data_IF_614231111154
#
_entry.id   IF_614231111154
#
_cell.length_a   1.000
_cell.length_b   1.000
_cell.length_c   1.000
_cell.angle_alpha   90.00
_cell.angle_beta   90.00
_cell.angle_gamma   90.00
#
_symmetry.space_group_name_H-M   'P 1'
#
loop_
_entity.id
_entity.type
_entity.pdbx_description
1 polymer ?
#
# COMPACT_ATOMS: atom_id res chain seq x y z
N UNK A 1 -33.43 11.69 7.51
CA UNK A 1 -32.78 10.51 7.22
C UNK A 1 -31.75 10.53 7.87
N UNK A 2 -30.93 9.10 8.71
CA UNK A 2 -29.40 9.26 9.09
C UNK A 2 -28.35 8.94 8.14
N UNK A 3 -27.07 10.25 7.96
CA UNK A 3 -26.00 9.93 7.32
C UNK A 3 -24.77 9.34 8.04
N UNK A 4 -24.91 8.34 7.73
CA UNK A 4 -23.39 7.45 8.37
C UNK A 4 -21.69 7.89 8.28
N UNK A 5 -22.09 8.90 7.06
CA UNK A 5 -20.46 9.30 6.76
C UNK A 5 -20.52 11.01 6.01
N UNK A 6 -20.04 12.19 6.99
CA UNK A 6 -20.41 13.48 6.75
C UNK A 6 -20.34 13.77 5.47
N UNK A 7 -19.10 13.11 4.36
CA UNK A 7 -18.16 13.15 3.05
C UNK A 7 -19.54 12.05 2.25
N UNK A 8 -20.27 11.22 2.73
CA UNK A 8 -21.45 10.41 2.02
C UNK A 8 -20.23 9.11 1.17
N UNK A 9 -18.93 8.86 2.15
CA UNK A 9 -18.38 8.18 1.13
C UNK A 9 -17.42 8.48 0.01
N UNK A 10 -17.33 9.85 0.30
CA UNK A 10 -16.58 10.13 -1.37
C UNK A 10 -15.63 11.27 -0.65
N UNK A 11 -14.55 11.58 -2.14
CA UNK A 11 -14.43 13.16 -1.79
C UNK A 11 -14.29 13.61 -3.11
N UNK A 12 -15.54 14.28 -3.11
CA UNK A 12 -16.36 14.95 -3.50
C UNK A 12 -16.88 16.21 -3.34
N UNK A 13 -15.90 17.39 -3.61
CA UNK A 13 -16.00 18.56 -2.54
C UNK A 13 -16.19 19.93 -4.08
N UNK A 14 -17.25 21.14 -4.07
CA UNK A 14 -17.14 21.83 -5.35
C UNK A 14 -17.44 21.32 -6.60
N UNK A 15 -17.92 20.23 -6.66
CA UNK A 15 -18.04 19.23 -7.96
C UNK A 15 -19.22 18.29 -8.69
N UNK A 16 -19.17 18.65 -10.03
CA UNK A 16 -20.56 18.08 -10.05
C UNK A 16 -20.18 16.69 -10.65
N UNK A 17 -19.67 16.16 -11.71
CA UNK A 17 -19.19 15.32 -12.41
C UNK A 17 -18.13 14.54 -12.05
N UNK A 18 -18.04 13.48 -11.78
CA UNK A 18 -16.49 12.75 -11.76
C UNK A 18 -15.91 11.58 -12.87
N UNK A 19 -15.43 11.28 -13.20
CA UNK A 19 -15.24 10.55 -14.06
C UNK A 19 -15.27 9.03 -13.26
N UNK A 20 -15.42 7.75 -14.14
CA UNK A 20 -15.93 6.78 -13.65
C UNK A 20 -14.47 6.07 -14.11
N UNK A 21 -14.03 5.25 -12.93
CA UNK A 21 -12.93 4.08 -13.23
C UNK A 21 -12.97 2.73 -13.36
N UNK A 22 -12.70 1.80 -13.87
CA UNK A 22 -12.74 0.45 -13.88
C UNK A 22 -12.24 -0.29 -12.79
N UNK A 23 -12.98 -0.93 -12.13
CA UNK A 23 -12.46 -2.23 -10.82
C UNK A 23 -11.39 -3.38 -11.13
N UNK A 24 -10.57 -3.50 -11.05
CA UNK A 24 -9.72 -4.79 -11.41
C UNK A 24 -9.93 -6.18 -10.82
N UNK A 25 -10.98 -6.14 -9.90
CA UNK A 25 -11.67 -7.09 -9.14
C UNK A 25 -12.90 -7.76 -10.33
N UNK A 26 -13.97 -7.04 -10.35
CA UNK A 26 -14.95 -7.00 -11.01
C UNK A 26 -15.62 -6.41 -12.20
N UNK A 27 -14.78 -5.32 -12.73
CA UNK A 27 -15.05 -4.97 -13.76
C UNK A 27 -15.98 -3.85 -13.55
N UNK A 28 -16.49 -3.85 -12.61
CA UNK A 28 -17.54 -2.43 -12.11
C UNK A 28 -17.31 -1.33 -12.47
N UNK A 29 -17.65 -0.01 -12.61
CA UNK A 29 -17.40 1.35 -13.02
C UNK A 29 -17.77 2.18 -11.84
N UNK A 30 -16.99 1.92 -10.59
CA UNK A 30 -17.15 3.24 -9.53
C UNK A 30 -16.59 4.29 -10.09
N UNK A 31 -16.92 5.89 -9.72
CA UNK A 31 -16.45 7.09 -9.49
C UNK A 31 -15.10 7.29 -9.14
N UNK A 32 -14.41 7.71 -9.52
CA UNK A 32 -12.73 7.85 -9.37
C UNK A 32 -12.48 8.32 -7.86
N UNK A 33 -13.65 8.45 -7.40
CA UNK A 33 -13.46 9.83 -5.73
C UNK A 33 -14.05 9.10 -4.81
N UNK A 34 -15.12 7.85 -5.28
CA UNK A 34 -15.35 6.68 -4.30
C UNK A 34 -13.82 5.07 -4.28
N UNK A 35 -14.08 5.33 -5.86
CA UNK A 35 -13.22 4.18 -6.16
C UNK A 35 -11.58 4.28 -4.96
N UNK A 36 -11.57 2.95 -4.40
CA UNK A 36 -10.34 2.39 -3.46
C UNK A 36 -9.27 2.43 -4.43
N UNK A 37 -8.21 3.43 -4.11
CA UNK A 37 -6.72 3.26 -4.98
C UNK A 37 -5.73 2.68 -4.05
N UNK A 38 -5.11 1.99 -4.84
CA UNK A 38 -3.63 1.44 -4.06
C UNK A 38 -2.88 1.16 -5.39
N UNK A 39 -1.28 1.79 -4.74
CA UNK A 39 -0.38 1.68 -5.82
C UNK A 39 0.67 0.69 -4.90
N UNK A 40 1.03 -0.06 -6.13
CA UNK A 40 1.81 -1.53 -5.25
C UNK A 40 2.73 -0.89 -6.15
N UNK A 41 3.97 -0.78 -5.34
CA UNK A 41 5.27 -1.22 -6.11
C UNK A 41 6.06 -2.77 -5.65
N UNK A 42 6.09 -3.36 -6.96
CA UNK A 42 6.74 -4.85 -6.74
C UNK A 42 8.24 -4.98 -7.16
N UNK A 43 8.80 -5.85 -6.96
CA UNK A 43 10.00 -6.42 -7.78
C UNK A 43 9.22 -7.20 -8.98
N UNK A 44 9.71 -7.18 -9.93
CA UNK A 44 9.41 -8.29 -11.41
C UNK A 44 9.43 -9.81 -10.62
N UNK A 45 10.44 -9.84 -9.55
CA UNK A 45 10.60 -11.00 -9.19
C UNK A 45 10.35 -11.54 -7.89
N UNK A 46 10.29 -12.63 -7.39
CA UNK A 46 9.99 -13.05 -6.16
C UNK A 46 11.59 -13.10 -5.08
N UNK A 47 11.29 -12.58 -3.94
CA UNK A 47 12.62 -12.21 -2.93
C UNK A 47 13.09 -13.99 -2.96
N UNK A 48 12.72 -15.38 -2.90
CA UNK A 48 13.06 -16.38 -3.23
C UNK A 48 14.10 -16.47 -4.43
N UNK A 49 13.72 -16.21 -5.58
CA UNK A 49 14.43 -16.18 -6.94
C UNK A 49 15.22 -14.82 -7.36
N UNK A 50 15.62 -14.52 -6.22
CA UNK A 50 16.85 -13.31 -6.50
C UNK A 50 18.09 -13.66 -6.74
N UNK A 51 18.41 -15.06 -5.70
CA UNK A 51 19.77 -15.54 -5.44
C UNK A 51 20.13 -15.88 -6.93
N UNK A 52 18.86 -16.83 -7.37
CA UNK A 52 19.48 -18.04 -8.26
C UNK A 52 19.73 -16.97 -9.98
N UNK A 53 18.92 -16.05 -9.70
CA UNK A 53 19.01 -14.43 -10.69
C UNK A 53 20.64 -14.23 -10.29
N UNK A 54 21.08 -13.80 -9.38
CA UNK A 54 22.22 -13.04 -9.18
C UNK A 54 23.50 -13.98 -9.91
N UNK A 55 23.13 -15.10 -9.54
CA UNK A 55 24.03 -16.13 -9.93
C UNK A 55 24.27 -16.43 -11.11
N UNK A 56 22.71 -16.53 -11.50
CA UNK A 56 23.21 -16.78 -13.04
C UNK A 56 23.12 -15.50 -14.25
N UNK A 57 22.89 -14.08 -13.65
CA UNK A 57 23.21 -12.96 -14.62
C UNK A 57 25.01 -12.51 -14.57
N UNK A 58 25.44 -12.49 -16.15
CA UNK A 58 26.62 -12.23 -16.59
C UNK A 58 26.63 -11.13 -16.17
N UNK A 59 25.59 -10.02 -15.51
CA UNK A 59 26.25 -8.44 -15.43
C UNK A 59 26.49 -8.78 -13.76
N UNK A 60 27.29 -8.17 -13.44
CA UNK A 60 27.65 -8.77 -11.58
C UNK A 60 26.80 -7.41 -11.07
N UNK A 61 25.89 -7.64 -9.92
CA UNK A 61 25.33 -6.82 -9.40
C UNK A 61 24.43 -5.63 -9.93
N UNK A 62 23.61 -6.51 -11.23
CA UNK A 62 22.29 -6.02 -12.16
C UNK A 62 21.06 -5.67 -10.75
N UNK A 63 20.71 -4.32 -11.17
CA UNK A 63 19.77 -3.72 -10.38
C UNK A 63 18.44 -4.44 -11.44
N UNK A 64 17.43 -4.87 -10.05
CA UNK A 64 16.27 -5.32 -10.77
C UNK A 64 14.85 -4.58 -11.05
N UNK A 65 14.34 -4.38 -12.51
CA UNK A 65 13.15 -3.34 -12.16
C UNK A 65 12.14 -3.78 -11.29
N UNK A 66 11.56 -2.53 -11.30
CA UNK A 66 10.24 -2.33 -10.43
C UNK A 66 8.83 -2.83 -10.93
N UNK A 67 7.70 -3.40 -10.93
CA UNK A 67 6.28 -3.04 -11.51
C UNK A 67 5.73 -2.06 -10.47
N UNK A 68 4.99 -1.18 -10.94
CA UNK A 68 4.28 -0.19 -10.47
C UNK A 68 2.62 -0.18 -11.66
N UNK A 69 2.27 -0.85 -10.53
CA UNK A 69 0.75 -1.30 -10.70
C UNK A 69 -0.02 -0.50 -9.75
N UNK A 70 -1.29 1.00 -10.30
CA UNK A 70 -2.11 1.67 -10.02
C UNK A 70 -3.91 0.64 -10.02
N UNK A 71 -3.58 0.25 -8.69
CA UNK A 71 -5.05 -0.52 -8.91
C UNK A 71 -6.36 0.49 -8.33
N UNK A 72 -7.16 -0.27 -9.00
CA UNK A 72 -8.79 0.89 -8.54
C UNK A 72 -9.52 -0.80 -8.07
N UNK A 73 -10.29 -0.09 -6.85
CA UNK A 73 -11.28 -1.40 -6.49
C UNK A 73 -12.32 -0.80 -6.26
N UNK A 74 -13.81 -0.89 -6.29
CA UNK A 74 -14.80 -0.81 -5.57
C UNK A 74 -15.03 -1.28 -4.45
N UNK A 75 -16.05 -0.93 -3.27
CA UNK A 75 -16.25 -1.00 -2.37
C UNK A 75 -16.30 -2.64 -1.79
N UNK A 76 -17.07 -3.32 -2.34
CA UNK A 76 -17.07 -5.21 -2.82
C UNK A 76 -15.54 -5.45 -2.57
N UNK A 77 -15.54 -5.44 -3.65
CA UNK A 77 -13.78 -6.11 -4.16
C UNK A 77 -12.77 -5.99 -3.01
N UNK A 78 -12.90 -4.63 -2.45
CA UNK A 78 -11.94 -4.04 -1.45
C UNK A 78 -12.26 -4.58 -0.13
N UNK A 79 -13.35 -4.85 0.49
CA UNK A 79 -13.93 -5.55 1.55
C UNK A 79 -13.92 -7.00 1.47
N UNK A 80 -14.22 -7.89 0.07
CA UNK A 80 -13.51 -8.96 -0.17
C UNK A 80 -12.19 -9.82 0.12
N UNK A 81 -11.34 -8.65 -0.41
CA UNK A 81 -9.97 -9.04 -0.92
C UNK A 81 -9.33 -8.37 0.45
N UNK A 82 -9.99 -8.08 1.31
CA UNK A 82 -9.74 -7.51 3.01
C UNK A 82 -8.73 -5.89 2.93
N UNK A 83 -9.34 -5.58 1.65
CA UNK A 83 -8.23 -4.48 1.63
C UNK A 83 -8.60 -3.18 2.51
N UNK A 84 -9.70 -3.06 3.29
CA UNK A 84 -10.52 -2.20 3.70
C UNK A 84 -11.26 -3.31 4.25
N UNK A 85 -11.92 -2.75 6.03
CA UNK A 85 -12.57 -3.44 7.17
C UNK A 85 -13.55 -2.43 7.68
N UNK A 86 -14.42 -2.93 7.67
CA UNK A 86 -15.28 -2.18 8.85
C UNK A 86 -14.80 -1.89 9.73
N UNK A 87 -15.16 -0.56 10.29
CA UNK A 87 -14.60 0.15 11.35
C UNK A 87 -15.76 0.46 12.39
N UNK A 88 -15.63 0.77 13.43
CA UNK A 88 -16.56 1.26 15.06
C UNK A 88 -16.71 2.82 14.58
N UNK A 89 -18.09 3.46 14.76
CA UNK A 89 -18.20 4.75 14.74
C UNK A 89 -17.27 5.71 15.09
N UNK A 90 -16.45 5.75 16.16
CA UNK A 90 -15.47 6.53 16.29
C UNK A 90 -14.39 6.63 16.07
N UNK A 91 -13.41 5.13 15.47
CA UNK A 91 -13.01 4.95 14.36
C UNK A 91 -12.77 5.69 12.86
N UNK A 92 -14.10 5.61 12.83
CA UNK A 92 -14.12 6.27 11.15
C UNK A 92 -14.11 7.40 11.02
N UNK A 93 -13.82 8.27 11.77
CA UNK A 93 -13.07 9.72 12.18
C UNK A 93 -11.74 9.60 10.90
N UNK A 94 -11.13 8.77 11.76
CA UNK A 94 -9.59 8.64 12.09
C UNK A 94 -9.28 8.69 10.02
N UNK A 95 -8.68 8.92 9.54
CA UNK A 95 -8.10 9.21 7.85
C UNK A 95 -6.52 9.15 7.82
N UNK A 96 -6.08 8.92 8.88
CA UNK A 96 -4.53 8.34 9.23
C UNK A 96 -4.14 7.11 8.25
N UNK A 97 -2.95 7.10 7.71
CA UNK A 97 -3.04 5.73 6.80
C UNK A 97 -1.99 4.97 7.84
N UNK A 98 -2.61 3.38 8.87
CA UNK A 98 -2.44 2.91 9.21
C UNK A 98 -0.49 2.24 9.57
N UNK A 99 -0.77 2.31 8.28
CA UNK A 99 1.08 1.71 7.45
C UNK A 99 2.05 2.89 8.01
N UNK A 100 1.75 4.14 7.42
CA UNK A 100 2.35 5.45 7.85
C UNK A 100 3.41 5.54 9.06
N UNK A 101 2.20 5.29 10.02
CA UNK A 101 2.67 4.67 11.66
C UNK A 101 3.27 3.85 11.82
N UNK A 102 3.11 2.71 11.10
CA UNK A 102 4.38 1.54 11.35
C UNK A 102 5.39 1.65 10.70
N UNK A 103 5.57 2.41 9.22
CA UNK A 103 6.55 2.56 8.95
C UNK A 103 7.48 3.64 9.81
N UNK A 104 6.84 4.63 10.58
CA UNK A 104 7.66 5.43 11.32
C UNK A 104 8.03 4.55 12.48
N UNK A 105 7.39 3.68 13.05
CA UNK A 105 7.98 2.59 14.12
C UNK A 105 9.20 2.05 13.64
N UNK A 106 9.52 1.57 12.45
CA UNK A 106 10.21 0.90 11.99
C UNK A 106 11.99 1.74 11.35
N UNK A 107 11.01 2.89 11.29
CA UNK A 107 12.24 3.68 11.29
C UNK A 107 12.86 3.91 12.10
N UNK A 108 12.66 4.71 13.56
CA UNK A 108 12.98 4.54 14.42
C UNK A 108 13.72 2.97 15.21
N UNK A 109 13.16 2.42 15.09
CA UNK A 109 13.66 0.75 15.20
C UNK A 109 15.34 0.81 14.44
N UNK A 110 15.38 0.92 13.44
CA UNK A 110 16.66 1.34 12.64
C UNK A 110 17.34 2.18 13.17
N UNK A 111 16.97 3.24 13.40
CA UNK A 111 17.79 4.65 14.17
C UNK A 111 18.25 4.26 15.49
N UNK A 112 17.29 3.08 16.41
CA UNK A 112 18.40 2.74 17.25
C UNK A 112 19.24 1.55 18.01
N UNK A 113 19.04 0.48 16.28
CA UNK A 113 19.84 -0.16 16.19
C UNK A 113 21.04 -0.46 15.88
N UNK A 114 21.84 0.91 15.53
CA UNK A 114 22.82 1.10 15.39
C UNK A 114 24.11 1.36 16.15
N UNK A 115 23.70 1.56 17.54
CA UNK A 115 24.33 1.91 18.77
C UNK A 115 24.86 0.30 19.38
N UNK A 116 24.11 -0.80 19.12
CA UNK A 116 24.54 -2.19 19.73
C UNK A 116 25.72 -3.26 18.43
N UNK A 117 25.54 -3.20 17.79
CA UNK A 117 26.31 -3.75 16.39
C UNK A 117 27.58 -3.01 16.18
N UNK A 118 28.14 -1.56 16.84
CA UNK A 118 29.23 -1.24 16.64
C UNK A 118 30.53 -1.93 17.75
N UNK A 119 30.07 -2.55 18.50
CA UNK A 119 30.86 -3.31 19.66
C UNK A 119 31.47 -4.53 19.56
N UNK A 120 31.28 -5.35 18.64
CA UNK A 120 31.86 -6.67 18.65
C UNK A 120 32.59 -7.20 17.67
N UNK A 121 33.47 -6.59 17.41
CA UNK A 121 34.22 -6.84 16.31
C UNK A 121 35.25 -8.43 16.18
N UNK A 122 34.80 -9.88 15.82
CA UNK A 122 36.38 -10.47 16.04
C UNK A 122 38.05 -10.06 16.21
N UNK A 123 38.67 -10.44 17.66
CA UNK A 123 40.14 -10.34 16.82
C UNK A 123 40.64 -11.62 16.16
N UNK A 124 40.90 -11.26 15.30
CA UNK A 124 41.79 -11.86 14.44
C UNK A 124 43.49 -11.09 14.32
#
# INVERSE_FOLDING_TARGET
MTVKRRNHGRNRHGRNHTRLVNCDGCGCKPPKDKAIKRFTVRNIVDKSSLRDLTDACVIDNYELPKLYNKTHYCVSCAVHRKTVRPRSKVTRGERANPRALLMEKYRKQAAGGDAAAAAGGPAK
#
